data_IF_293516274444
#
_entry.id   IF_293516274444
#
_cell.length_a   1.000
_cell.length_b   1.000
_cell.length_c   1.000
_cell.angle_alpha   90.00
_cell.angle_beta   90.00
_cell.angle_gamma   90.00
#
_symmetry.space_group_name_H-M   'P 1'
#
loop_
_entity.id
_entity.type
_entity.pdbx_description
1 polymer ?
#
# COMPACT_ATOMS: atom_id res chain seq x y z
N UNK A 1 -3.45 -4.65 11.20
CA UNK A 1 -3.97 -6.21 11.40
C UNK A 1 -3.61 -7.10 10.26
N UNK A 2 -4.88 -7.30 9.74
CA UNK A 2 -4.82 -8.14 8.30
C UNK A 2 -4.00 -8.41 7.67
N UNK A 3 -2.98 -7.35 6.97
CA UNK A 3 -1.80 -7.20 6.25
C UNK A 3 -0.89 -7.90 6.80
N UNK A 4 -0.42 -7.88 8.38
CA UNK A 4 0.31 -8.10 8.88
C UNK A 4 0.69 -9.41 9.65
N UNK A 5 -0.79 -9.90 9.42
CA UNK A 5 -0.77 -11.37 9.77
C UNK A 5 -0.72 -12.42 8.59
N UNK A 6 -1.08 -11.81 7.13
CA UNK A 6 -1.21 -12.28 5.92
C UNK A 6 0.60 -12.57 5.79
N UNK A 7 0.85 -11.39 6.14
CA UNK A 7 2.45 -11.34 5.77
C UNK A 7 3.58 -12.10 6.50
N UNK A 8 3.05 -12.23 8.13
CA UNK A 8 3.72 -13.45 8.88
C UNK A 8 3.20 -14.92 8.03
N UNK A 9 2.28 -15.14 7.71
CA UNK A 9 2.28 -16.25 7.33
C UNK A 9 2.77 -16.91 5.92
N UNK A 10 2.67 -15.84 5.12
CA UNK A 10 3.58 -15.78 4.11
C UNK A 10 5.07 -16.26 4.43
N UNK A 11 5.82 -15.69 5.01
CA UNK A 11 7.40 -15.56 4.97
C UNK A 11 7.44 -16.89 6.10
N UNK A 12 6.85 -17.16 6.74
CA UNK A 12 7.17 -18.27 8.16
C UNK A 12 7.20 -19.17 7.14
N UNK A 13 5.60 -19.19 6.61
CA UNK A 13 5.29 -20.91 6.19
C UNK A 13 5.39 -20.99 4.83
N UNK A 14 5.11 -20.41 3.75
CA UNK A 14 5.37 -20.10 2.27
C UNK A 14 6.87 -20.07 1.81
N UNK A 15 6.90 -19.37 2.47
CA UNK A 15 8.70 -18.98 2.25
C UNK A 15 9.68 -19.96 2.88
N UNK A 16 9.86 -19.70 4.19
CA UNK A 16 11.04 -20.51 5.22
C UNK A 16 10.52 -21.69 5.38
N UNK A 17 9.29 -22.35 5.59
CA UNK A 17 9.06 -24.06 5.71
C UNK A 17 9.19 -24.66 4.59
N UNK A 18 9.14 -24.12 3.57
CA UNK A 18 9.40 -25.25 2.09
C UNK A 18 10.39 -24.93 1.53
N UNK A 19 11.03 -23.59 2.22
CA UNK A 19 12.70 -24.05 1.69
C UNK A 19 12.95 -24.87 2.24
N UNK A 20 13.13 -25.11 3.77
CA UNK A 20 13.59 -25.63 4.95
C UNK A 20 13.53 -27.26 4.48
N UNK A 21 12.36 -27.86 4.06
CA UNK A 21 11.87 -28.93 3.36
C UNK A 21 12.79 -29.53 2.65
N UNK A 22 12.83 -28.44 1.23
CA UNK A 22 14.02 -28.54 0.22
C UNK A 22 15.27 -28.70 0.03
N UNK A 23 15.72 -27.94 1.27
CA UNK A 23 17.08 -27.94 2.13
C UNK A 23 17.59 -29.31 2.58
N UNK A 24 16.79 -29.79 3.55
CA UNK A 24 16.31 -30.82 3.82
C UNK A 24 16.77 -31.81 3.39
N UNK A 25 15.86 -32.22 2.41
CA UNK A 25 16.10 -33.34 1.66
C UNK A 25 17.04 -33.11 0.59
N UNK A 26 17.65 -32.12 0.18
CA UNK A 26 19.24 -32.15 -0.58
C UNK A 26 20.64 -32.41 -0.15
N UNK A 27 20.30 -31.87 1.68
CA UNK A 27 21.74 -32.28 1.87
C UNK A 27 21.47 -33.45 3.08
N UNK A 28 20.48 -34.78 2.61
CA UNK A 28 20.19 -35.92 2.96
C UNK A 28 20.61 -36.51 1.77
N UNK A 29 20.81 -36.04 0.64
CA UNK A 29 21.17 -36.52 -0.94
C UNK A 29 22.40 -36.23 -0.72
N UNK A 30 23.03 -35.43 -0.23
CA UNK A 30 24.69 -34.78 -1.02
C UNK A 30 25.34 -35.86 -0.61
N UNK A 31 26.43 -35.83 -1.31
CA UNK A 31 27.65 -37.08 -1.75
C UNK A 31 28.90 -36.22 -1.12
N UNK A 32 28.97 -34.81 -1.45
CA UNK A 32 30.07 -34.15 -1.30
C UNK A 32 29.59 -32.88 -0.42
N UNK A 33 30.91 -31.80 0.20
CA UNK A 33 30.81 -30.81 0.70
C UNK A 33 30.53 -29.78 -0.60
N UNK A 34 30.57 -29.66 -1.65
CA UNK A 34 30.19 -28.90 -2.45
C UNK A 34 28.69 -28.78 -2.86
N UNK A 35 27.91 -30.24 -2.64
CA UNK A 35 26.51 -30.30 -2.77
C UNK A 35 25.87 -29.52 -1.69
N UNK A 36 26.55 -29.65 -0.17
CA UNK A 36 25.77 -29.33 0.97
C UNK A 36 26.31 -27.37 0.27
N UNK A 37 27.27 -26.44 -0.03
CA UNK A 37 27.26 -25.50 -0.30
C UNK A 37 26.65 -25.44 -1.36
N UNK A 38 26.20 -25.90 -2.04
CA UNK A 38 25.52 -25.31 -3.45
C UNK A 38 23.84 -25.33 -2.76
N UNK A 39 23.66 -26.75 -2.05
CA UNK A 39 21.99 -26.45 -1.19
C UNK A 39 22.02 -25.38 -0.19
N UNK A 40 22.48 -24.93 0.36
CA UNK A 40 22.94 -24.20 1.30
C UNK A 40 23.01 -22.80 0.57
N UNK A 41 23.29 -22.58 -0.59
CA UNK A 41 23.37 -21.20 -1.20
C UNK A 41 22.28 -20.79 -1.61
N UNK A 42 21.29 -21.99 -2.71
CA UNK A 42 19.86 -21.66 -3.08
C UNK A 42 19.44 -21.54 -2.18
N UNK A 43 19.24 -22.31 -0.72
CA UNK A 43 18.23 -22.20 0.13
C UNK A 43 18.27 -20.35 0.33
N UNK A 44 19.53 -19.99 0.83
CA UNK A 44 19.45 -18.29 1.69
C UNK A 44 19.16 -17.82 0.20
N UNK A 45 19.28 -17.76 -1.45
CA UNK A 45 18.73 -17.11 -2.21
C UNK A 45 17.33 -17.07 -2.05
N UNK A 46 16.71 -18.33 -2.33
CA UNK A 46 15.64 -18.73 -2.48
C UNK A 46 14.55 -18.20 -1.35
N UNK A 47 14.99 -17.67 0.28
CA UNK A 47 14.75 -17.34 1.47
C UNK A 47 14.61 -15.95 1.01
N UNK A 48 15.80 -15.64 0.50
CA UNK A 48 16.18 -13.68 -0.04
C UNK A 48 15.28 -13.05 -0.67
N UNK A 49 14.94 -14.15 -1.71
CA UNK A 49 13.93 -13.09 -2.82
C UNK A 49 12.45 -13.64 -2.38
N UNK A 50 12.03 -14.79 -1.76
CA UNK A 50 11.09 -14.77 -1.12
C UNK A 50 10.43 -13.49 -0.45
N UNK A 51 11.63 -13.68 0.71
CA UNK A 51 11.50 -12.57 1.69
C UNK A 51 11.55 -11.06 1.27
N UNK A 52 11.35 -10.83 -0.13
CA UNK A 52 11.37 -9.79 -0.52
C UNK A 52 13.16 -8.80 -0.43
N UNK A 53 13.82 -9.26 0.04
CA UNK A 53 14.67 -8.59 0.36
C UNK A 53 15.97 -8.29 -0.79
N UNK A 54 16.18 -9.25 -1.41
CA UNK A 54 17.15 -8.97 -2.81
C UNK A 54 16.55 -9.32 -4.35
N UNK A 55 15.00 -8.42 -4.03
CA UNK A 55 14.27 -8.45 -5.43
C UNK A 55 14.65 -7.06 -5.95
N UNK A 56 14.93 -7.00 -7.61
CA UNK A 56 14.98 -6.22 -8.47
C UNK A 56 13.64 -4.72 -8.15
N UNK A 57 12.51 -5.49 -7.76
CA UNK A 57 11.02 -4.87 -7.42
C UNK A 57 11.32 -3.94 -6.32
N UNK A 58 10.49 -3.02 -6.58
CA UNK A 58 10.04 -1.96 -5.75
C UNK A 58 9.62 -2.52 -4.52
N UNK A 59 9.08 -3.77 -4.60
CA UNK A 59 8.43 -4.71 -3.46
C UNK A 59 8.56 -3.80 -2.10
N UNK A 60 10.35 -3.97 -1.87
CA UNK A 60 10.72 -3.90 -0.26
C UNK A 60 10.50 -2.26 -0.32
N UNK A 61 10.80 -1.52 -0.82
CA UNK A 61 10.70 -0.07 -0.61
C UNK A 61 8.91 -0.28 -0.08
N UNK A 62 8.11 -0.59 -0.49
CA UNK A 62 6.62 -0.56 -0.38
C UNK A 62 6.12 -1.28 0.87
N UNK A 63 6.72 -2.30 1.15
CA UNK A 63 7.11 -2.56 2.52
C UNK A 63 7.34 -2.12 3.71
N UNK A 64 8.37 -1.26 3.13
CA UNK A 64 9.39 -0.40 4.70
C UNK A 64 8.19 0.83 4.70
N UNK A 65 7.43 1.52 3.39
CA UNK A 65 6.87 2.45 4.07
C UNK A 65 5.74 1.57 4.65
N UNK A 66 4.59 0.73 4.62
CA UNK A 66 3.73 0.06 5.31
C UNK A 66 3.99 -0.48 6.63
N UNK A 67 5.33 -0.59 6.88
CA UNK A 67 5.65 -0.63 8.45
C UNK A 67 5.65 0.55 9.00
N UNK A 68 6.28 1.59 8.33
CA UNK A 68 6.87 2.66 8.99
C UNK A 68 5.26 3.68 9.31
N UNK A 69 3.98 3.37 7.62
CA UNK A 69 2.92 3.83 8.62
C UNK A 69 1.99 3.35 9.69
N UNK A 70 2.20 1.98 10.02
CA UNK A 70 1.89 1.49 11.26
C UNK A 70 2.57 1.55 12.14
N UNK A 71 3.97 1.86 12.52
CA UNK A 71 4.40 2.29 13.45
C UNK A 71 4.00 3.56 13.93
N UNK A 72 4.02 4.77 12.82
CA UNK A 72 3.59 5.43 13.09
C UNK A 72 2.39 6.13 13.35
N UNK A 73 1.33 5.34 13.31
CA UNK A 73 -0.39 4.72 13.47
C UNK A 73 -0.37 4.18 15.07
N UNK A 74 1.00 3.64 15.49
CA UNK A 74 0.92 3.71 16.67
C UNK A 74 1.19 4.16 17.87
N UNK A 75 2.54 5.37 17.67
CA UNK A 75 2.54 6.56 17.91
C UNK A 75 1.65 7.31 17.84
N UNK A 76 0.67 7.53 17.15
CA UNK A 76 -0.29 8.42 16.95
C UNK A 76 -1.11 7.87 18.01
N UNK A 77 -1.82 7.07 18.12
CA UNK A 77 -2.61 5.96 18.90
C UNK A 77 -2.63 6.28 20.21
N UNK A 78 -1.36 6.41 21.01
CA UNK A 78 -0.73 6.35 22.19
C UNK A 78 -0.90 7.95 22.50
N UNK A 79 -0.70 9.03 21.79
CA UNK A 79 -0.58 10.19 21.90
C UNK A 79 -1.75 10.46 22.18
N UNK A 80 -2.71 10.19 21.35
CA UNK A 80 -4.09 10.52 21.22
C UNK A 80 -4.77 10.23 22.30
N UNK A 81 -4.83 8.84 22.76
CA UNK A 81 -4.85 8.10 24.14
C UNK A 81 -4.49 8.76 25.61
N UNK A 82 -3.25 9.54 25.30
CA UNK A 82 -2.69 10.27 26.13
C UNK A 82 -3.51 11.18 26.66
N UNK A 83 -4.21 12.00 25.56
CA UNK A 83 -4.85 13.73 25.48
C UNK A 83 -6.30 13.39 25.78
N UNK A 84 -6.81 11.86 24.79
CA UNK A 84 -8.16 11.72 25.96
C UNK A 84 -8.13 11.50 27.26
N UNK A 85 -7.56 10.56 27.97
CA UNK A 85 -7.31 10.31 29.06
C UNK A 85 -7.07 11.48 30.16
N UNK A 86 -6.06 12.74 29.81
CA UNK A 86 -6.27 13.58 30.70
C UNK A 86 -7.37 14.78 30.60
N UNK A 87 -7.93 14.70 29.29
CA UNK A 87 -9.07 15.11 29.49
C UNK A 87 -10.23 14.67 30.27
N UNK A 88 -10.83 13.23 29.85
CA UNK A 88 -11.58 12.31 31.38
C UNK A 88 -11.31 12.93 32.42
N UNK A 89 -9.48 12.48 33.06
CA UNK A 89 -9.45 12.67 34.38
C UNK A 89 -10.07 14.34 34.93
N UNK A 90 -9.37 15.42 34.28
CA UNK A 90 -10.19 16.76 34.07
C UNK A 90 -11.38 17.51 34.37
N UNK A 91 -12.22 16.75 33.64
CA UNK A 91 -13.56 16.44 33.89
C UNK A 91 -13.99 15.76 35.13
N UNK A 92 -13.24 14.38 35.32
CA UNK A 92 -14.12 13.85 36.74
C UNK A 92 -13.38 14.75 37.57
N UNK A 93 -12.31 15.43 38.24
CA UNK A 93 -11.77 16.19 38.96
C UNK A 93 -12.38 17.52 39.20
N UNK A 94 -13.26 18.00 38.21
CA UNK A 94 -13.80 19.07 38.30
C UNK A 94 -15.42 18.60 38.82
N UNK A 95 -15.88 17.55 38.34
CA UNK A 95 -16.91 17.09 38.72
C UNK A 95 -17.08 16.68 40.29
N UNK A 96 -16.21 16.09 40.94
CA UNK A 96 -15.56 15.75 42.09
C UNK A 96 -15.47 16.95 42.88
N UNK A 97 -14.70 18.12 42.55
CA UNK A 97 -14.69 19.38 43.03
C UNK A 97 -16.05 20.34 43.17
N UNK A 98 -16.69 20.15 42.38
CA UNK A 98 -18.56 20.76 42.47
C UNK A 98 -19.19 19.58 43.53
N UNK A 99 -18.65 18.32 43.71
CA UNK A 99 -19.70 18.13 44.63
C UNK A 99 -19.49 17.79 45.66
N UNK A 100 -18.01 18.28 45.88
CA UNK A 100 -17.52 18.62 47.62
C UNK A 100 -18.02 19.72 47.72
N UNK A 101 -18.22 21.04 46.75
CA UNK A 101 -18.70 22.39 47.01
C UNK A 101 -20.15 22.29 47.62
N UNK A 102 -20.97 21.46 46.75
CA UNK A 102 -22.17 21.19 47.18
C UNK A 102 -22.72 20.88 48.47
N UNK A 103 -21.74 19.73 48.45
CA UNK A 103 -21.66 19.31 50.35
C UNK A 103 -21.29 19.93 51.09
N UNK A 104 -20.21 21.07 51.56
CA UNK A 104 -20.01 21.72 51.91
C UNK A 104 -21.29 23.26 51.96
N UNK A 105 -22.32 23.05 50.98
CA UNK A 105 -22.91 24.37 51.23
C UNK A 105 -23.00 25.32 50.57
N UNK A 106 -21.63 25.34 49.96
CA UNK A 106 -21.09 26.61 48.82
C UNK A 106 -21.71 26.41 47.72
N UNK A 107 -22.15 26.87 46.70
CA UNK A 107 -22.57 27.63 45.44
C UNK A 107 -21.33 27.42 44.40
N UNK A 108 -20.88 25.86 44.00
CA UNK A 108 -19.79 25.78 43.49
C UNK A 108 -19.67 25.88 42.15
N UNK A 109 -17.93 26.41 41.96
CA UNK A 109 -18.04 26.81 41.05
C UNK A 109 -17.78 28.48 40.30
N UNK A 110 -16.94 28.76 40.51
CA UNK A 110 -16.39 30.49 39.98
C UNK A 110 -16.76 30.46 38.59
N UNK A 111 -17.05 31.87 38.01
CA UNK A 111 -17.49 32.03 36.64
C UNK A 111 -16.02 32.17 35.82
N UNK A 112 -15.08 32.32 36.31
CA UNK A 112 -13.95 31.96 35.83
C UNK A 112 -13.45 30.77 35.36
N UNK A 113 -13.30 29.96 36.02
CA UNK A 113 -13.32 28.41 36.42
C UNK A 113 -14.15 27.64 34.94
N UNK A 114 -15.46 28.16 34.79
CA UNK A 114 -16.28 27.62 34.24
C UNK A 114 -15.73 28.34 32.97
N UNK A 115 -15.12 29.83 32.84
CA UNK A 115 -15.00 29.97 30.87
C UNK A 115 -13.63 29.50 30.96
N UNK A 116 -12.69 29.24 31.94
CA UNK A 116 -11.53 28.34 31.68
C UNK A 116 -11.95 27.06 31.14
N UNK A 117 -12.81 26.04 31.32
CA UNK A 117 -13.23 24.47 31.14
C UNK A 117 -14.18 24.78 29.60
N UNK A 118 -14.60 25.68 29.48
CA UNK A 118 -14.96 25.90 28.22
C UNK A 118 -14.48 26.46 27.10
N UNK A 119 -13.08 27.32 27.56
CA UNK A 119 -12.01 27.19 26.92
C UNK A 119 -11.55 25.51 26.59
N UNK A 120 -10.96 24.85 27.83
CA UNK A 120 -10.26 23.96 27.40
C UNK A 120 -11.31 23.06 26.43
N UNK A 121 -11.90 22.79 26.45
CA UNK A 121 -13.02 21.92 26.13
C UNK A 121 -13.03 22.28 24.04
N UNK A 122 -12.91 23.54 24.07
CA UNK A 122 -12.33 24.11 22.51
C UNK A 122 -11.57 23.68 22.30
N UNK A 123 -10.30 24.01 23.39
CA UNK A 123 -9.14 23.54 22.81
C UNK A 123 -9.06 22.09 22.08
N UNK A 124 -9.75 21.46 22.97
CA UNK A 124 -9.64 19.71 22.95
C UNK A 124 -10.95 19.34 22.01
N UNK A 125 -11.45 19.82 21.28
CA UNK A 125 -12.73 19.69 20.41
C UNK A 125 -11.78 19.99 18.73
N UNK A 126 -11.00 20.91 18.78
CA UNK A 126 -10.55 21.40 17.68
C UNK A 126 -9.10 20.69 17.47
N UNK A 127 -8.43 19.89 18.86
CA UNK A 127 -7.45 18.72 18.65
C UNK A 127 -7.64 17.63 18.40
N UNK A 128 -9.41 17.08 18.64
CA UNK A 128 -9.99 15.85 18.01
C UNK A 128 -10.15 16.36 16.60
N UNK A 129 -10.33 17.25 16.31
CA UNK A 129 -10.85 17.27 14.20
C UNK A 129 -9.43 17.38 13.99
N UNK A 130 -8.06 17.91 14.32
CA UNK A 130 -7.19 17.82 13.91
C UNK A 130 -6.56 16.41 14.04
N UNK A 131 -6.52 15.66 14.96
CA UNK A 131 -6.25 14.45 14.67
C UNK A 131 -6.87 13.09 14.07
N UNK A 132 -8.19 13.46 13.57
CA UNK A 132 -8.91 12.72 12.89
C UNK A 132 -8.44 13.03 11.49
N UNK A 133 -8.15 14.25 11.00
CA UNK A 133 -7.30 14.70 9.49
C UNK A 133 -5.93 13.90 9.59
N UNK A 134 -5.07 13.70 10.88
CA UNK A 134 -3.91 12.78 10.76
C UNK A 134 -4.00 11.60 10.61
N UNK A 135 -4.99 11.15 11.01
CA UNK A 135 -5.80 9.61 10.94
C UNK A 135 -6.21 9.09 9.60
N UNK A 136 -6.97 10.50 8.88
CA UNK A 136 -7.24 10.16 7.42
C UNK A 136 -5.71 9.86 6.61
N UNK A 137 -4.73 11.07 7.16
CA UNK A 137 -3.74 11.24 6.12
C UNK A 137 -2.90 10.02 6.33
N UNK A 138 -2.95 9.00 7.86
CA UNK A 138 -2.08 7.68 7.61
C UNK A 138 -3.21 6.88 7.02
N UNK A 139 -4.20 6.84 6.93
CA UNK A 139 -5.21 6.08 6.03
C UNK A 139 -4.64 6.01 4.64
N UNK A 140 -4.85 7.36 4.17
CA UNK A 140 -3.95 7.31 2.83
C UNK A 140 -3.05 6.96 2.31
N UNK A 141 -2.10 7.40 3.38
CA UNK A 141 -0.54 6.95 2.93
C UNK A 141 -0.88 5.16 2.93
N UNK A 142 -1.09 4.48 4.34
CA UNK A 142 -1.37 3.59 3.67
C UNK A 142 -1.91 2.91 3.09
N UNK A 143 -2.90 3.00 2.11
CA UNK A 143 -3.86 2.00 1.45
C UNK A 143 -3.11 2.57 0.52
N UNK A 144 -2.10 3.63 0.01
CA UNK A 144 -1.16 3.86 -1.34
C UNK A 144 0.18 3.38 -1.45
N UNK A 145 0.74 3.17 -0.04
CA UNK A 145 1.83 2.06 0.04
C UNK A 145 1.10 0.58 -0.18
N UNK A 146 0.04 0.07 0.41
CA UNK A 146 -0.56 -1.70 0.51
C UNK A 146 -0.96 -1.58 -1.19
N UNK A 147 -1.74 -0.69 -2.00
CA UNK A 147 -2.21 -0.98 -3.56
C UNK A 147 -0.70 -0.45 -4.37
N UNK A 148 0.47 0.03 -3.73
CA UNK A 148 1.46 -0.38 -4.64
C UNK A 148 2.09 -1.83 -4.51
N UNK A 149 2.33 -1.95 -3.25
CA UNK A 149 2.87 -3.48 -3.29
C UNK A 149 1.92 -4.38 -3.68
N UNK A 150 0.65 -4.19 -3.47
CA UNK A 150 -0.38 -5.46 -4.37
C UNK A 150 -0.33 -5.15 -6.05
N UNK A 151 -0.13 -4.10 -6.63
CA UNK A 151 0.25 -3.67 -7.99
C UNK A 151 1.84 -4.17 -8.55
N UNK A 152 2.49 -4.29 -7.68
CA UNK A 152 3.85 -4.88 -7.95
C UNK A 152 3.85 -6.71 -7.29
N UNK A 153 3.61 -7.39 -6.71
CA UNK A 153 3.32 -8.50 -6.69
C UNK A 153 2.39 -8.74 -7.94
N UNK A 154 0.90 -8.40 -8.36
CA UNK A 154 0.23 -8.90 -9.79
C UNK A 154 1.29 -8.92 -10.60
N UNK A 155 2.24 -7.87 -10.72
CA UNK A 155 2.72 -7.83 -12.03
C UNK A 155 4.16 -8.46 -11.84
N UNK A 156 4.69 -9.50 -11.00
CA UNK A 156 5.43 -10.43 -10.65
C UNK A 156 4.78 -11.62 -11.95
N UNK A 157 6.31 -12.09 -11.92
CA UNK A 157 6.12 -13.28 -13.60
C UNK A 157 5.72 -14.62 -12.34
N UNK A 158 6.35 -14.85 -11.09
CA UNK A 158 5.68 -15.82 -10.16
C UNK A 158 4.42 -15.83 -9.92
N UNK A 159 3.62 -16.95 -9.85
CA UNK A 159 2.56 -17.30 -9.81
C UNK A 159 1.89 -17.35 -8.28
N UNK A 160 3.04 -17.88 -6.85
CA UNK A 160 2.79 -17.94 -5.82
C UNK A 160 2.96 -16.07 -5.22
N UNK A 161 3.70 -15.11 -6.06
CA UNK A 161 3.57 -14.05 -5.56
C UNK A 161 1.96 -13.39 -5.97
N UNK A 162 1.19 -14.04 -7.42
CA UNK A 162 0.30 -13.26 -7.63
C UNK A 162 -0.34 -13.97 -6.75
N UNK A 163 -1.11 -15.33 -6.48
CA UNK A 163 -1.71 -15.92 -5.44
C UNK A 163 -1.97 -15.34 -4.06
N UNK A 164 -0.73 -15.03 -3.19
CA UNK A 164 -0.09 -14.19 -2.28
C UNK A 164 -0.82 -13.20 -2.38
N UNK A 165 -0.98 -11.76 -3.53
CA UNK A 165 -1.69 -11.28 -3.62
C UNK A 165 -2.83 -10.80 -3.81
N UNK A 166 -3.73 -12.26 -3.81
CA UNK A 166 -5.12 -12.09 -4.05
C UNK A 166 -5.37 -12.18 -2.72
N UNK A 167 -4.35 -13.48 -1.78
CA UNK A 167 -5.20 -13.66 -0.51
C UNK A 167 -4.92 -12.26 0.73
N UNK A 168 -3.73 -11.28 0.49
CA UNK A 168 -3.57 -9.84 0.83
C UNK A 168 -4.76 -9.15 0.89
N UNK A 169 -5.36 -9.58 -0.72
CA UNK A 169 -6.11 -8.10 -0.86
C UNK A 169 -7.61 -9.08 0.12
N UNK A 170 -7.43 -8.32 1.42
CA UNK A 170 -8.74 -9.15 2.22
C UNK A 170 -10.43 -8.44 1.74
N UNK A 171 -10.86 -9.42 1.20
CA UNK A 171 -12.33 -9.20 0.93
C UNK A 171 -12.37 -8.24 -0.20
N UNK A 172 -11.22 -8.30 -1.31
CA UNK A 172 -11.32 -7.24 -2.57
C UNK A 172 -11.02 -5.60 -1.83
N UNK A 173 -10.91 -5.66 -0.43
CA UNK A 173 -11.05 -4.13 -0.12
C UNK A 173 -9.80 -3.16 -0.61
N UNK A 174 -8.73 -3.25 -1.52
CA UNK A 174 -8.13 -2.62 -1.97
C UNK A 174 -8.36 -2.60 -3.89
N UNK A 175 -8.96 -3.84 -4.58
CA UNK A 175 -9.59 -3.51 -5.64
C UNK A 175 -10.79 -2.99 -5.99
N UNK A 176 -11.68 -2.92 -4.80
CA UNK A 176 -12.81 -2.49 -5.14
C UNK A 176 -12.64 -0.85 -5.04
N UNK A 177 -11.71 -0.26 -4.80
CA UNK A 177 -10.74 1.10 -4.63
C UNK A 177 -9.79 1.55 -5.65
N UNK A 178 -9.61 0.87 -6.44
CA UNK A 178 -8.48 1.47 -7.45
C UNK A 178 -9.11 0.66 -8.80
N UNK A 179 -9.34 0.96 -9.73
CA UNK A 179 -9.38 0.64 -10.41
C UNK A 179 -8.48 0.06 -11.39
N UNK A 180 -7.41 -0.12 -11.85
CA UNK A 180 -5.92 -0.59 -11.91
C UNK A 180 -6.24 -1.84 -11.57
N UNK A 181 -6.48 -1.91 -9.96
CA UNK A 181 -5.81 -3.46 -9.27
C UNK A 181 -7.38 -4.57 -9.78
N UNK A 182 -8.07 -3.56 -10.57
CA UNK A 182 -9.96 -4.54 -10.58
C UNK A 182 -9.46 -5.11 -12.19
N UNK A 183 -8.66 -4.52 -13.04
CA UNK A 183 -8.50 -5.00 -14.58
C UNK A 183 -7.90 -6.24 -14.23
N UNK A 184 -9.08 -7.28 -14.85
CA UNK A 184 -8.18 -8.66 -15.29
C UNK A 184 -6.86 -8.76 -16.03
N UNK A 185 -5.35 -9.17 -15.56
CA UNK A 185 -4.07 -9.46 -16.20
C UNK A 185 -4.66 -9.73 -17.63
N UNK A 186 -5.57 -9.38 -17.94
CA UNK A 186 -5.84 -9.78 -19.53
C UNK A 186 -4.31 -9.33 -20.95
N UNK A 187 -4.14 -10.29 -22.08
CA UNK A 187 -2.69 -10.46 -22.35
C UNK A 187 -3.02 -8.71 -23.37
N UNK A 188 -4.13 -7.90 -23.29
CA UNK A 188 -4.15 -6.63 -23.61
C UNK A 188 -3.30 -5.87 -22.68
N UNK A 189 -3.15 -6.16 -21.50
CA UNK A 189 -2.63 -4.99 -20.28
C UNK A 189 -1.36 -5.34 -20.71
N UNK A 190 -1.15 -6.57 -20.24
CA UNK A 190 0.68 -6.34 -20.64
C UNK A 190 1.03 -6.21 -22.59
N UNK A 191 -0.33 -6.03 -23.29
CA UNK A 191 0.59 -5.40 -24.48
C UNK A 191 0.81 -3.66 -24.54
N UNK A 192 -0.07 -3.30 -23.38
CA UNK A 192 -0.03 -1.84 -22.88
C UNK A 192 0.77 -1.34 -22.18
N UNK A 193 1.57 -2.33 -21.56
CA UNK A 193 2.34 -1.40 -20.24
C UNK A 193 3.69 -1.32 -20.95
N UNK A 194 4.00 -2.81 -21.91
CA UNK A 194 4.95 -2.63 -22.69
C UNK A 194 5.47 -1.28 -23.59
N UNK A 195 4.13 -0.69 -24.40
CA UNK A 195 3.77 0.56 -25.70
C UNK A 195 4.01 1.82 -24.34
N UNK A 196 3.97 1.96 -23.40
CA UNK A 196 3.87 3.26 -22.56
C UNK A 196 5.82 3.32 -21.87
N UNK A 197 6.33 1.89 -21.46
CA UNK A 197 7.41 1.63 -21.23
C UNK A 197 8.78 2.47 -21.65
N UNK A 198 8.72 2.50 -23.23
CA UNK A 198 10.01 2.99 -24.15
C UNK A 198 9.74 4.30 -24.82
N UNK A 199 9.00 5.14 -24.07
CA UNK A 199 8.89 6.60 -24.46
C UNK A 199 9.78 8.24 -23.64
N UNK A 200 10.25 7.40 -22.64
CA UNK A 200 11.59 8.74 -22.42
C UNK A 200 12.81 7.94 -22.57
N UNK A 201 13.25 7.88 -23.63
CA UNK A 201 14.92 8.39 -24.06
C UNK A 201 15.10 8.96 -25.09
N UNK A 202 15.41 9.66 -25.33
CA UNK A 202 16.35 10.55 -26.61
C UNK A 202 15.47 11.52 -27.40
N UNK A 203 15.50 12.89 -26.66
CA UNK A 203 15.25 14.26 -27.74
C UNK A 203 16.25 13.89 -29.16
N UNK A 204 16.42 13.69 -29.94
CA UNK A 204 17.23 14.54 -31.08
C UNK A 204 17.41 13.36 -32.45
N UNK A 205 16.61 14.37 -33.40
CA UNK A 205 17.03 14.11 -34.73
C UNK A 205 16.12 13.65 -35.80
N UNK A 206 15.51 14.31 -36.94
CA UNK A 206 14.94 14.19 -38.05
C UNK A 206 15.42 12.55 -39.06
N UNK A 207 14.67 12.39 -39.58
CA UNK A 207 14.18 12.44 -40.49
C UNK A 207 12.46 11.73 -40.67
N UNK A 208 11.31 12.48 -41.79
CA UNK A 208 10.62 11.62 -42.44
C UNK A 208 11.36 10.61 -43.35
N UNK A 209 10.96 9.38 -43.91
CA UNK A 209 10.66 8.82 -44.67
C UNK A 209 9.25 7.93 -45.15
N UNK A 210 8.25 8.42 -45.32
CA UNK A 210 6.98 7.78 -45.64
C UNK A 210 7.55 7.62 -47.22
N UNK A 211 7.55 6.37 -48.19
CA UNK A 211 7.59 6.39 -49.76
C UNK A 211 5.61 6.76 -49.94
N UNK A 212 5.90 7.82 -50.91
CA UNK A 212 4.67 8.17 -51.42
C UNK A 212 4.38 6.98 -52.69
N UNK A 213 3.07 6.12 -53.62
CA UNK A 213 2.86 5.95 -54.31
C UNK A 213 2.51 7.16 -55.19
N UNK A 214 3.22 7.10 -56.40
CA UNK A 214 2.27 8.22 -57.44
C UNK A 214 1.46 7.66 -58.51
N UNK A 215 0.05 8.09 -58.92
CA UNK A 215 -0.58 7.54 -59.72
C UNK A 215 -0.39 8.24 -60.87
N UNK A 216 -0.35 7.41 -62.37
CA UNK A 216 -0.56 8.10 -63.53
C UNK A 216 -1.89 7.86 -64.05
N UNK A 217 -2.04 8.92 -64.72
CA UNK A 217 -3.33 9.62 -65.41
C UNK A 217 -3.46 8.48 -66.54
N UNK A 218 -4.93 8.16 -66.97
CA UNK A 218 -4.97 7.83 -68.36
C UNK A 218 -6.65 7.61 -68.23
N UNK A 219 -6.89 8.66 -68.89
CA UNK A 219 -8.17 9.26 -70.22
C UNK A 219 -9.31 8.52 -70.00
N UNK A 220 -10.27 9.64 -70.39
CA UNK A 220 -11.77 9.25 -71.43
C UNK A 220 -12.96 8.45 -71.30
N UNK A 221 -13.96 9.64 -70.97
CA UNK A 221 -15.34 9.18 -71.94
C UNK A 221 -16.52 9.53 -71.11
N UNK A 222 -17.10 10.84 -71.12
CA UNK A 222 -18.20 11.24 -71.37
C UNK A 222 -19.60 10.70 -70.73
N UNK A 223 -20.29 11.14 -71.00
CA UNK A 223 -21.84 11.20 -70.54
C UNK A 223 -23.18 10.43 -69.20
N UNK A 224 -22.87 11.73 -68.72
CA UNK A 224 -24.70 12.24 -69.09
C UNK A 224 -25.41 11.63 -67.42
N UNK A 225 -26.31 12.49 -66.88
CA UNK A 225 -27.55 12.17 -66.43
C UNK A 225 -27.53 11.51 -64.82
N UNK A 226 -28.61 11.53 -63.98
CA UNK A 226 -29.74 12.58 -63.29
C UNK A 226 -30.28 11.52 -62.05
N UNK A 227 -30.49 12.60 -61.06
CA UNK A 227 -31.62 11.81 -59.87
C UNK A 227 -31.92 10.87 -59.70
N UNK A 228 -31.99 9.90 -58.86
CA UNK A 228 -32.73 9.97 -57.43
C UNK A 228 -32.16 9.21 -56.48
#
# INVERSE_FOLDING_TARGET
MHFVHQMQYYVLFEVIECNWVELQKRMQQAKALDDILDAHSKFLQAISVGCFVNTSTNMESHLEVVYENIISLENWQENFYKECFAELEAREKMQRAIAESEGTGRFGVTTEQKMERDQERKIFEQKILTCCRTLEGFAGSYAKAVGGFLLALNSSDDHNLQLFGTRLDFNEYYKKRDTNLSKPLTFEHWRMSNVYGYSKSHMGGRYSMYPQPTPQFGRQGNVSLTWD
#
